data_IF_122209047548
#
_entry.id   IF_122209047548
#
_cell.length_a   1.000
_cell.length_b   1.000
_cell.length_c   1.000
_cell.angle_alpha   90.00
_cell.angle_beta   90.00
_cell.angle_gamma   90.00
#
_symmetry.space_group_name_H-M   'P 1'
#
loop_
_entity.id
_entity.type
_entity.pdbx_description
1 polymer ?
#
# COMPACT_ATOMS: atom_id res chain seq x y z
N UNK A 1 26.63 17.11 4.93
CA UNK A 1 26.41 15.58 4.64
C UNK A 1 27.74 14.47 5.82
N UNK A 2 27.22 13.98 6.43
CA UNK A 2 27.87 12.89 7.28
C UNK A 2 28.58 11.44 6.20
N UNK A 3 29.81 11.29 6.28
CA UNK A 3 30.65 10.33 5.74
C UNK A 3 31.06 8.93 6.78
N UNK A 4 30.53 7.53 6.19
CA UNK A 4 30.43 6.55 7.11
C UNK A 4 30.57 5.61 6.74
N UNK A 5 31.41 4.69 6.64
CA UNK A 5 32.03 3.04 6.06
C UNK A 5 30.71 1.79 6.48
N UNK A 6 30.11 1.54 5.54
CA UNK A 6 29.19 0.28 6.11
C UNK A 6 29.52 -1.03 5.33
N UNK A 7 29.94 -2.48 5.80
CA UNK A 7 31.03 -2.97 5.55
C UNK A 7 31.46 -3.23 3.79
N UNK A 8 32.44 -2.08 3.97
CA UNK A 8 33.49 -1.97 2.97
C UNK A 8 32.74 -0.77 2.35
N UNK A 9 31.51 -0.03 2.09
CA UNK A 9 30.72 0.52 1.75
C UNK A 9 31.21 2.06 2.07
N UNK A 10 31.57 2.91 1.57
CA UNK A 10 31.12 4.17 1.49
C UNK A 10 29.91 4.96 1.27
N UNK A 11 29.47 5.57 2.46
CA UNK A 11 27.64 5.70 2.45
C UNK A 11 27.82 7.49 2.88
N UNK A 12 27.40 8.04 2.23
CA UNK A 12 26.59 9.55 2.68
C UNK A 12 25.47 9.77 3.00
N UNK A 13 25.30 10.26 4.31
CA UNK A 13 23.88 10.25 5.15
C UNK A 13 23.95 11.65 5.07
N UNK A 14 22.25 12.22 5.15
CA UNK A 14 21.98 13.91 6.41
C UNK A 14 22.39 13.73 7.83
N UNK A 15 22.70 14.57 8.32
CA UNK A 15 22.74 14.35 9.62
C UNK A 15 21.72 14.71 10.49
N UNK A 16 21.37 13.93 11.23
CA UNK A 16 20.48 12.95 12.52
C UNK A 16 20.13 11.60 11.80
N UNK A 17 20.69 11.32 10.55
CA UNK A 17 20.31 9.96 10.28
C UNK A 17 20.82 8.64 11.14
N UNK A 18 19.74 7.81 11.46
CA UNK A 18 20.33 6.85 12.09
C UNK A 18 21.47 6.06 11.01
N UNK A 19 22.05 4.84 11.98
CA UNK A 19 22.86 3.50 10.91
C UNK A 19 22.00 2.84 10.12
N UNK A 20 20.82 2.26 11.01
CA UNK A 20 19.95 1.81 10.28
C UNK A 20 19.22 2.36 9.13
N UNK A 21 18.88 3.72 8.84
CA UNK A 21 18.49 4.23 7.81
C UNK A 21 18.93 4.65 6.19
N UNK A 22 20.75 4.83 7.07
CA UNK A 22 22.08 5.07 6.31
C UNK A 22 21.91 3.90 5.40
N UNK A 23 22.16 2.76 6.36
CA UNK A 23 22.37 1.37 5.48
C UNK A 23 21.15 0.90 4.76
N UNK A 24 19.71 1.34 5.22
CA UNK A 24 18.82 1.29 4.29
C UNK A 24 19.21 2.02 2.52
N UNK A 25 19.50 3.40 2.84
CA UNK A 25 19.48 3.67 1.58
C UNK A 25 20.65 3.24 0.26
N UNK A 26 21.21 2.37 1.23
CA UNK A 26 22.70 1.64 0.11
C UNK A 26 22.24 0.42 0.14
N UNK A 27 20.86 -0.51 0.40
CA UNK A 27 20.55 -1.45 -0.20
C UNK A 27 21.11 -2.46 1.04
N UNK A 28 21.43 -1.98 1.94
CA UNK A 28 21.94 -3.36 2.87
C UNK A 28 20.75 -3.52 4.41
N UNK A 29 20.49 -4.38 4.11
CA UNK A 29 19.46 -5.29 5.13
C UNK A 29 19.69 -6.03 6.74
N UNK A 30 19.19 -4.76 7.40
CA UNK A 30 19.50 -5.03 8.70
C UNK A 30 18.13 -5.43 9.36
N UNK A 31 18.11 -6.90 10.12
CA UNK A 31 16.93 -7.15 10.38
C UNK A 31 16.24 -6.40 11.85
N UNK A 32 15.18 -6.31 11.86
CA UNK A 32 13.99 -5.62 12.47
C UNK A 32 13.26 -6.00 12.87
N UNK A 33 12.16 -5.91 14.18
CA UNK A 33 10.69 -5.80 14.54
C UNK A 33 10.12 -4.96 15.26
N UNK A 34 11.29 -4.04 15.80
CA UNK A 34 10.24 -2.85 16.94
C UNK A 34 10.83 -1.24 16.66
N UNK A 35 10.91 -1.70 14.92
CA UNK A 35 11.68 -0.18 14.83
C UNK A 35 10.63 0.10 13.36
N UNK A 36 9.78 1.32 13.04
CA UNK A 36 9.00 2.17 12.25
C UNK A 36 9.63 3.36 11.95
N UNK A 37 9.86 3.80 10.33
CA UNK A 37 10.87 5.00 10.41
C UNK A 37 10.08 6.58 10.77
N UNK A 38 8.73 6.40 10.89
CA UNK A 38 7.75 7.21 11.48
C UNK A 38 7.54 7.69 13.00
N UNK A 39 8.19 6.72 13.62
CA UNK A 39 8.64 6.49 15.14
C UNK A 39 9.14 6.60 15.61
N UNK A 40 10.07 7.37 16.97
CA UNK A 40 11.52 7.61 17.49
C UNK A 40 12.06 6.44 17.67
N UNK A 41 13.35 6.02 17.92
CA UNK A 41 13.90 5.18 18.02
C UNK A 41 13.98 3.90 19.61
N UNK A 42 13.75 2.82 19.09
CA UNK A 42 13.37 2.14 20.51
C UNK A 42 14.68 1.49 20.82
N UNK A 43 14.90 0.80 20.30
CA UNK A 43 16.14 -0.29 20.51
C UNK A 43 15.42 -1.58 21.07
N UNK A 44 14.55 -2.28 21.19
CA UNK A 44 14.31 -3.01 22.17
C UNK A 44 14.48 -4.71 21.65
N UNK A 45 14.26 -4.67 20.37
CA UNK A 45 13.81 -5.93 20.30
C UNK A 45 15.41 -6.01 19.69
N UNK A 46 16.70 -5.64 19.60
CA UNK A 46 18.15 -5.98 19.69
C UNK A 46 18.16 -6.38 18.25
N UNK A 47 17.55 -6.98 17.44
CA UNK A 47 17.87 -7.48 16.16
C UNK A 47 18.61 -6.92 15.19
N UNK A 48 18.55 -5.51 15.69
CA UNK A 48 19.28 -4.84 14.21
C UNK A 48 20.58 -3.84 15.06
N UNK A 49 21.31 -5.20 16.21
CA UNK A 49 22.66 -4.93 16.68
C UNK A 49 23.76 -4.80 15.68
N UNK A 50 24.88 -3.81 15.56
CA UNK A 50 25.75 -3.84 14.48
C UNK A 50 27.11 -3.36 15.53
N UNK A 51 28.18 -3.33 14.44
CA UNK A 51 29.50 -3.36 15.43
C UNK A 51 29.93 -1.94 15.02
N UNK A 52 29.80 -1.34 15.68
CA UNK A 52 30.48 0.27 15.51
C UNK A 52 32.06 0.65 15.87
N UNK A 53 32.33 0.71 15.36
CA UNK A 53 34.00 1.35 15.17
C UNK A 53 34.31 2.63 15.26
N UNK A 54 34.66 3.05 16.25
CA UNK A 54 34.96 4.93 16.68
C UNK A 54 36.62 4.82 17.13
N UNK A 55 37.59 5.43 16.27
CA UNK A 55 38.63 5.68 16.70
C UNK A 55 39.34 4.26 17.42
N UNK A 56 39.52 3.30 16.50
CA UNK A 56 40.01 2.13 16.83
C UNK A 56 39.07 1.46 17.76
N UNK A 57 38.28 1.88 18.74
CA UNK A 57 37.29 0.89 19.47
C UNK A 57 35.86 0.61 18.79
N UNK A 58 35.68 -0.68 19.11
CA UNK A 58 34.50 -1.42 18.45
C UNK A 58 33.48 -1.53 19.61
N UNK A 59 32.58 -1.14 19.53
CA UNK A 59 31.28 -1.44 20.42
C UNK A 59 29.86 -2.41 19.57
N UNK A 60 29.09 -2.77 20.10
CA UNK A 60 27.71 -3.42 19.45
C UNK A 60 26.91 -1.99 19.97
N UNK A 61 26.28 -1.92 18.90
CA UNK A 61 25.04 -0.25 19.59
C UNK A 61 23.86 -1.17 18.29
N UNK A 62 22.10 -0.71 18.58
CA UNK A 62 21.27 -0.85 17.99
C UNK A 62 21.50 0.47 16.71
N UNK A 63 21.35 -0.15 15.60
CA UNK A 63 21.41 0.70 14.35
C UNK A 63 20.39 1.49 13.95
N UNK A 64 19.14 0.94 14.97
CA UNK A 64 18.08 1.81 14.93
C UNK A 64 17.53 3.07 15.11
N UNK A 65 18.87 3.15 16.48
CA UNK A 65 18.64 4.26 17.21
C UNK A 65 20.19 4.82 17.42
N UNK A 66 21.32 4.41 17.01
CA UNK A 66 22.69 4.96 16.75
C UNK A 66 23.20 5.94 15.79
N UNK A 67 22.92 7.46 15.79
CA UNK A 67 23.07 8.33 15.07
C UNK A 67 24.58 7.87 13.86
N UNK A 68 24.37 8.01 12.75
CA UNK A 68 25.63 7.86 12.15
C UNK A 68 26.40 9.47 12.29
N UNK A 69 27.58 8.66 11.92
CA UNK A 69 28.46 10.03 12.50
C UNK A 69 29.67 9.68 11.65
N UNK A 70 30.08 11.13 11.29
CA UNK A 70 31.68 11.16 10.06
C UNK A 70 32.85 9.90 11.11
N UNK A 71 33.32 9.09 9.60
CA UNK A 71 34.26 8.44 9.84
C UNK A 71 34.15 7.16 11.15
N UNK A 72 32.88 6.96 11.02
CA UNK A 72 32.66 5.34 11.73
C UNK A 72 32.96 4.14 10.60
N UNK A 73 33.26 3.56 11.30
CA UNK A 73 33.49 1.89 10.66
C UNK A 73 31.79 1.31 11.60
N UNK A 74 30.92 0.44 10.50
CA UNK A 74 30.12 -0.17 10.81
C UNK A 74 30.39 -1.55 10.40
N UNK A 75 30.14 -2.33 10.90
CA UNK A 75 29.96 -3.67 10.26
C UNK A 75 28.81 -4.52 11.05
N UNK A 76 27.73 -5.24 9.89
CA UNK A 76 26.59 -5.43 9.66
C UNK A 76 26.64 -7.26 9.87
N UNK A 77 27.38 -8.07 9.83
CA UNK A 77 27.30 -9.12 9.45
C UNK A 77 28.89 -10.41 9.85
N UNK A 78 29.42 -9.93 11.09
CA UNK A 78 29.90 -10.18 11.74
C UNK A 78 29.84 -11.87 12.63
N UNK A 79 30.62 -12.72 12.63
CA UNK A 79 30.03 -13.82 13.43
C UNK A 79 29.54 -13.58 14.91
N UNK A 80 30.00 -13.04 15.47
CA UNK A 80 29.41 -12.30 16.82
C UNK A 80 28.32 -11.98 16.67
N UNK A 81 27.82 -10.61 15.22
CA UNK A 81 26.51 -10.25 14.75
C UNK A 81 25.50 -11.59 14.78
N UNK A 82 25.99 -12.45 14.06
CA UNK A 82 25.39 -13.47 13.49
C UNK A 82 25.30 -14.33 14.65
N UNK A 83 25.73 -15.00 15.95
CA UNK A 83 25.49 -15.66 17.00
C UNK A 83 24.07 -14.78 17.43
N UNK A 84 24.36 -13.35 17.87
CA UNK A 84 23.44 -12.91 18.74
C UNK A 84 22.44 -12.68 18.38
N UNK A 85 21.71 -12.61 16.60
CA UNK A 85 20.61 -12.55 16.08
C UNK A 85 20.36 -13.79 16.38
N UNK A 86 20.95 -15.01 15.85
CA UNK A 86 20.29 -16.16 16.08
C UNK A 86 19.69 -16.62 17.19
N UNK A 87 20.49 -16.16 18.49
CA UNK A 87 20.05 -16.37 19.67
C UNK A 87 18.70 -15.89 19.81
N UNK A 88 18.47 -14.24 19.38
CA UNK A 88 17.11 -13.59 19.69
C UNK A 88 16.31 -14.21 18.47
N UNK A 89 16.16 -14.62 17.50
CA UNK A 89 15.77 -15.23 16.66
C UNK A 89 15.45 -16.57 17.21
N UNK A 90 16.00 -16.92 17.80
CA UNK A 90 15.42 -18.63 18.50
C UNK A 90 14.25 -18.37 19.96
N UNK A 91 14.90 -16.86 20.37
CA UNK A 91 13.59 -16.60 21.71
C UNK A 91 12.75 -16.02 21.19
N UNK A 92 12.57 -15.30 19.76
CA UNK A 92 10.95 -14.91 18.97
C UNK A 92 10.72 -16.05 18.99
N UNK A 93 11.23 -17.44 18.33
CA UNK A 93 10.28 -18.51 17.71
C UNK A 93 9.85 -18.93 18.93
N UNK A 94 10.28 -19.32 20.11
CA UNK A 94 10.03 -20.09 20.89
C UNK A 94 8.92 -19.18 21.84
N UNK A 95 8.71 -17.67 21.70
CA UNK A 95 7.68 -16.99 22.14
C UNK A 95 6.63 -17.13 21.17
N UNK A 96 6.42 -17.21 19.50
CA UNK A 96 6.07 -16.73 18.49
C UNK A 96 6.21 -18.28 17.71
N UNK A 97 5.64 -18.96 18.09
CA UNK A 97 6.20 -20.27 17.32
C UNK A 97 5.01 -20.72 15.83
N UNK A 98 3.88 -20.08 15.75
CA UNK A 98 3.03 -20.18 14.76
C UNK A 98 2.75 -18.18 13.99
N UNK A 99 3.66 -17.77 13.86
CA UNK A 99 3.49 -16.52 13.69
C UNK A 99 4.76 -16.17 12.35
N UNK A 100 4.42 -16.43 10.64
CA UNK A 100 5.15 -16.46 9.51
C UNK A 100 5.86 -15.12 9.31
N UNK A 101 5.74 -14.41 10.29
CA UNK A 101 6.87 -13.05 10.46
C UNK A 101 7.90 -13.35 11.41
N UNK A 102 7.59 -14.18 12.10
CA UNK A 102 9.16 -14.63 13.01
C UNK A 102 9.53 -15.63 12.29
N UNK A 103 8.52 -16.76 11.83
CA UNK A 103 8.90 -17.73 11.21
C UNK A 103 10.29 -17.37 9.99
N UNK A 104 9.72 -16.90 8.86
CA UNK A 104 10.25 -16.30 8.17
C UNK A 104 12.00 -15.47 8.43
N UNK A 105 11.25 -14.48 9.54
CA UNK A 105 12.79 -13.83 10.15
C UNK A 105 13.61 -15.03 10.71
N UNK A 106 13.57 -15.87 11.34
CA UNK A 106 14.06 -16.67 11.93
C UNK A 106 14.68 -17.73 10.68
N UNK A 107 14.30 -18.00 9.62
CA UNK A 107 14.68 -18.98 8.67
C UNK A 107 15.19 -18.22 7.97
N UNK A 108 15.83 -16.71 7.49
CA UNK A 108 16.24 -16.30 6.57
C UNK A 108 17.61 -15.70 8.27
N UNK A 109 17.47 -15.86 9.03
CA UNK A 109 18.80 -15.81 10.28
C UNK A 109 19.13 -17.57 10.13
N UNK A 110 18.64 -18.56 9.41
CA UNK A 110 19.35 -19.75 9.37
C UNK A 110 18.79 -20.76 10.51
N UNK A 111 17.96 -20.18 11.66
CA UNK A 111 16.95 -20.30 12.74
C UNK A 111 15.76 -21.38 12.03
N UNK A 112 15.79 -22.79 12.35
CA UNK A 112 14.52 -23.49 11.54
C UNK A 112 14.04 -24.55 13.25
N UNK A 113 14.56 -23.98 14.28
CA UNK A 113 14.20 -24.52 15.30
C UNK A 113 14.57 -23.93 16.86
N UNK A 114 13.43 -23.97 17.75
CA UNK A 114 14.18 -23.12 19.14
C UNK A 114 14.34 -24.03 19.94
N UNK A 115 15.28 -23.98 20.74
CA UNK A 115 15.99 -25.07 22.60
C UNK A 115 15.20 -24.63 23.35
N UNK A 116 14.42 -23.53 23.03
CA UNK A 116 13.50 -22.95 24.79
C UNK A 116 12.06 -23.55 24.63
N UNK A 117 11.50 -23.40 25.61
CA UNK A 117 10.15 -23.77 25.48
C UNK A 117 9.28 -22.79 24.88
N UNK A 118 8.47 -23.28 24.08
CA UNK A 118 7.16 -23.04 23.58
C UNK A 118 6.44 -22.06 24.60
N UNK A 119 5.72 -20.88 23.93
CA UNK A 119 4.92 -20.29 24.92
C UNK A 119 3.62 -20.17 24.12
N UNK A 120 3.66 -20.26 23.05
CA UNK A 120 2.63 -20.38 21.87
C UNK A 120 1.82 -18.89 22.51
N UNK A 121 2.28 -17.25 21.99
CA UNK A 121 2.29 -16.16 22.25
C UNK A 121 2.04 -15.77 20.34
N UNK A 122 1.53 -14.55 20.35
CA UNK A 122 1.03 -14.14 19.31
C UNK A 122 1.85 -13.07 19.25
N UNK A 123 2.43 -12.05 20.05
CA UNK A 123 3.05 -10.77 20.91
C UNK A 123 4.32 -10.82 20.34
N UNK A 124 5.07 -10.44 19.74
CA UNK A 124 6.98 -10.35 19.81
C UNK A 124 7.23 -9.25 20.92
N UNK A 125 6.71 -8.82 21.81
CA UNK A 125 6.80 -7.78 22.44
C UNK A 125 7.24 -6.41 21.82
N UNK A 126 7.68 -6.02 20.84
CA UNK A 126 7.82 -4.88 20.26
C UNK A 126 7.99 -3.46 20.63
N UNK A 127 6.57 -3.11 21.00
CA UNK A 127 6.40 -2.26 21.68
C UNK A 127 5.89 -0.71 20.46
N UNK A 128 5.70 -1.35 19.44
CA UNK A 128 4.98 -0.21 18.36
C UNK A 128 3.81 -0.01 18.86
N UNK A 129 2.84 -0.73 19.31
CA UNK A 129 1.67 -0.36 19.71
C UNK A 129 1.00 0.11 20.85
N UNK A 130 2.22 -0.03 21.78
CA UNK A 130 2.08 1.03 22.96
C UNK A 130 2.55 2.50 22.70
N UNK A 131 3.82 2.29 21.95
CA UNK A 131 4.60 4.07 21.56
C UNK A 131 3.49 4.60 20.52
N UNK A 132 3.00 4.12 19.72
CA UNK A 132 1.92 4.81 18.74
C UNK A 132 0.48 5.40 19.44
N UNK A 133 0.24 4.28 20.29
CA UNK A 133 -0.74 5.08 21.39
C UNK A 133 -0.59 5.82 22.23
N UNK A 134 0.67 6.11 22.88
CA UNK A 134 1.57 7.34 23.98
C UNK A 134 1.72 8.59 22.69
N UNK A 135 2.56 8.04 21.70
CA UNK A 135 3.19 9.20 21.19
C UNK A 135 2.96 10.00 20.32
N UNK A 136 1.88 9.02 19.47
CA UNK A 136 1.33 9.19 18.15
C UNK A 136 -0.19 9.83 18.82
N UNK A 137 -1.01 9.05 18.86
CA UNK A 137 -2.16 9.31 19.46
C UNK A 137 -2.45 10.11 20.19
N UNK A 138 -1.67 10.19 21.29
CA UNK A 138 -1.73 10.97 22.36
C UNK A 138 -2.66 10.53 23.41
N UNK A 139 -3.00 9.34 23.31
CA UNK A 139 -3.69 8.40 24.27
C UNK A 139 -3.52 7.79 25.41
N UNK A 140 -2.10 6.57 25.13
CA UNK A 140 -2.13 5.98 26.35
C UNK A 140 -2.86 4.90 26.89
N UNK A 141 -3.82 4.84 26.14
CA UNK A 141 -4.85 3.33 26.70
C UNK A 141 -3.93 1.82 26.74
N UNK A 142 -2.68 1.59 26.13
CA UNK A 142 -2.34 0.40 26.42
C UNK A 142 -0.97 0.97 26.84
N UNK A 143 -0.07 -0.31 27.70
CA UNK A 143 0.89 -0.45 27.96
C UNK A 143 1.55 -1.64 27.82
N UNK A 144 2.49 -2.25 28.61
CA UNK A 144 3.19 -3.57 28.97
C UNK A 144 2.92 -3.07 30.77
N UNK A 145 2.29 -5.01 30.76
CA UNK A 145 1.98 -5.12 31.95
C UNK A 145 3.12 -6.65 32.42
N UNK A 146 3.44 -6.73 33.41
CA UNK A 146 4.12 -7.72 33.80
C UNK A 146 6.02 -7.70 33.66
N UNK A 147 6.30 -8.64 34.03
CA UNK A 147 7.98 -8.53 33.93
C UNK A 147 8.36 -9.85 33.62
N UNK A 148 9.19 -10.00 32.36
CA UNK A 148 10.15 -10.97 32.22
C UNK A 148 9.35 -11.77 31.27
N UNK A 149 9.51 -13.65 31.37
CA UNK A 149 8.28 -14.46 30.76
C UNK A 149 6.99 -13.81 30.35
N UNK A 150 6.33 -13.12 32.08
CA UNK A 150 4.98 -12.92 32.15
C UNK A 150 4.66 -11.66 31.85
N UNK A 151 6.06 -10.98 30.66
CA UNK A 151 5.36 -9.40 30.07
C UNK A 151 4.40 -9.64 28.62
N UNK A 152 3.51 -8.97 29.34
CA UNK A 152 1.88 -8.88 27.73
C UNK A 152 1.81 -7.56 27.87
N UNK A 153 1.12 -6.84 26.61
CA UNK A 153 0.35 -5.79 26.45
C UNK A 153 -0.77 -5.87 27.06
N UNK A 154 -1.33 -5.20 27.91
CA UNK A 154 -2.76 -4.80 27.85
C UNK A 154 -3.08 -3.97 28.29
N UNK A 155 -4.62 -3.24 28.58
CA UNK A 155 -4.96 -2.29 29.16
C UNK A 155 -4.64 -2.17 30.86
N UNK A 156 -5.17 -1.02 31.10
CA UNK A 156 -5.22 -0.77 32.74
C UNK A 156 -5.97 -1.92 33.59
N UNK A 157 -5.38 -2.50 34.51
CA UNK A 157 -6.90 -3.79 35.29
C UNK A 157 -7.20 -4.70 34.07
N UNK A 158 -6.38 -4.78 32.97
CA UNK A 158 -7.31 -5.73 32.09
C UNK A 158 -8.72 -5.61 31.71
N UNK A 159 -9.12 -4.01 32.00
CA UNK A 159 -10.10 -3.92 31.30
C UNK A 159 -10.22 -2.65 29.77
N UNK A 160 -11.53 -3.15 29.33
CA UNK A 160 -11.37 -1.89 28.31
C UNK A 160 -11.25 -0.60 28.80
N UNK A 161 -10.04 0.39 28.27
CA UNK A 161 -9.63 1.77 28.86
C UNK A 161 -10.79 2.78 28.02
N UNK A 162 -11.19 3.20 28.64
CA UNK A 162 -12.46 4.90 28.42
C UNK A 162 -11.42 5.54 27.17
N UNK A 163 -10.21 5.69 27.37
CA UNK A 163 -9.51 6.66 27.11
C UNK A 163 -9.42 6.33 25.50
N UNK A 164 -9.16 4.91 25.45
CA UNK A 164 -8.96 4.41 23.40
C UNK A 164 -10.49 5.14 22.81
N UNK A 165 -10.02 5.92 22.45
CA UNK A 165 -10.80 6.12 20.89
C UNK A 165 -10.76 5.86 19.90
N UNK A 166 -10.24 4.19 19.37
CA UNK A 166 -10.32 3.28 18.53
C UNK A 166 -10.17 3.89 17.13
N UNK A 167 -9.33 4.30 17.35
CA UNK A 167 -8.37 4.72 15.99
C UNK A 167 -7.64 3.92 15.01
N UNK A 168 -7.42 2.90 15.64
CA UNK A 168 -6.61 1.62 14.90
C UNK A 168 -5.33 1.52 14.88
N UNK A 169 -4.66 2.63 15.38
CA UNK A 169 -3.29 2.83 15.13
C UNK A 169 -2.16 1.32 15.73
N UNK A 170 -2.47 0.73 16.90
CA UNK A 170 -2.25 -0.40 16.93
C UNK A 170 -1.95 -1.57 16.37
N UNK A 171 -3.49 -1.85 15.88
CA UNK A 171 -3.09 -2.99 14.95
C UNK A 171 -2.57 -2.68 13.93
N UNK A 172 -2.75 -1.46 13.07
CA UNK A 172 -1.72 -1.27 12.34
C UNK A 172 -0.66 -1.87 12.23
N UNK A 173 0.54 -1.04 13.16
CA UNK A 173 1.69 -1.05 13.47
C UNK A 173 2.27 -2.52 13.82
N UNK A 174 1.74 -3.14 13.86
CA UNK A 174 1.53 -4.76 14.82
C UNK A 174 2.11 -5.64 14.05
N UNK A 175 3.63 -6.11 13.59
CA UNK A 175 4.14 -6.89 12.81
C UNK A 175 3.51 -8.13 12.84
N UNK A 176 3.07 -8.71 13.76
CA UNK A 176 2.74 -9.50 14.12
C UNK A 176 1.18 -10.04 13.85
N UNK A 177 0.24 -9.28 14.02
CA UNK A 177 -1.62 -9.17 13.98
C UNK A 177 -1.96 -9.94 15.62
N UNK A 178 -0.71 -9.21 16.04
CA UNK A 178 -1.29 -9.84 17.65
C UNK A 178 -2.73 -8.79 18.02
N UNK A 179 -2.30 -7.38 17.59
CA UNK A 179 -3.59 -6.50 17.77
C UNK A 179 -4.15 -6.15 16.74
N UNK A 180 -5.76 -6.52 17.01
CA UNK A 180 -6.58 -6.91 16.37
C UNK A 180 -8.12 -5.42 16.39
N UNK A 181 -8.54 -4.81 15.50
CA UNK A 181 -9.98 -3.74 15.76
C UNK A 181 -11.03 -5.02 15.78
N UNK A 182 -11.33 -4.92 17.02
CA UNK A 182 -12.79 -5.80 17.12
C UNK A 182 -13.87 -5.18 17.09
N UNK A 183 -14.42 -5.21 16.59
CA UNK A 183 -16.25 -5.01 16.03
C UNK A 183 -16.53 -4.49 17.12
N UNK A 184 -16.82 -4.93 18.56
CA UNK A 184 -17.40 -4.75 19.78
C UNK A 184 -17.34 -3.12 20.30
N UNK A 185 -15.85 -3.14 20.20
CA UNK A 185 -15.09 -1.80 20.37
C UNK A 185 -15.25 -0.54 19.73
N UNK A 186 -15.54 -1.08 18.17
CA UNK A 186 -16.44 0.10 17.37
C UNK A 186 -17.85 0.18 17.67
N UNK A 187 -18.75 -0.77 18.29
CA UNK A 187 -19.93 -0.34 18.38
C UNK A 187 -20.51 0.64 19.37
N UNK A 188 -19.06 0.42 20.32
CA UNK A 188 -19.31 1.05 21.41
C UNK A 188 -19.36 2.93 21.06
N UNK A 189 -18.31 3.29 20.09
CA UNK A 189 -18.59 4.74 19.73
C UNK A 189 -19.53 4.61 18.32
N UNK A 190 -20.54 4.08 18.12
CA UNK A 190 -21.27 3.80 16.80
C UNK A 190 -22.76 4.43 18.35
N UNK A 191 -22.72 3.76 19.09
CA UNK A 191 -24.17 3.86 20.12
C UNK A 191 -23.93 4.79 20.99
N UNK A 192 -22.87 6.12 21.15
CA UNK A 192 -22.99 7.69 21.20
C UNK A 192 -23.76 8.65 20.57
N UNK A 193 -24.61 9.78 21.56
CA UNK A 193 -25.08 10.34 20.61
C UNK A 193 -24.40 11.46 19.63
N UNK A 194 -25.61 11.75 18.68
CA UNK A 194 -24.65 12.40 17.33
C UNK A 194 -23.26 13.28 18.27
N UNK A 195 -23.24 14.35 19.24
CA UNK A 195 -22.59 15.30 19.54
C UNK A 195 -21.67 14.67 20.22
N UNK A 196 -21.40 13.86 20.51
CA UNK A 196 -20.40 13.05 21.24
C UNK A 196 -19.50 12.10 20.47
N UNK A 197 -20.14 11.69 19.18
CA UNK A 197 -19.35 10.80 18.28
C UNK A 197 -17.71 11.86 17.06
N UNK A 198 -17.29 12.07 18.29
CA UNK A 198 -16.43 13.81 18.01
C UNK A 198 -14.92 12.37 16.95
N UNK A 199 -14.89 12.83 15.91
CA UNK A 199 -13.82 12.18 14.91
C UNK A 199 -12.20 12.22 15.50
N UNK A 200 -12.05 10.78 15.29
CA UNK A 200 -10.88 11.04 15.39
C UNK A 200 -9.67 11.87 15.57
N UNK A 201 -9.34 12.58 14.21
CA UNK A 201 -8.20 13.26 14.27
C UNK A 201 -8.93 14.55 15.08
N UNK A 202 -10.15 15.22 15.23
CA UNK A 202 -10.66 16.03 16.86
C UNK A 202 -9.89 15.01 17.82
N UNK A 203 -10.27 14.06 18.16
CA UNK A 203 -9.89 13.35 19.24
C UNK A 203 -7.82 13.20 19.98
N UNK A 204 -7.49 13.19 18.26
CA UNK A 204 -5.70 13.44 18.70
C UNK A 204 -5.37 14.75 18.33
N UNK A 205 -6.46 15.64 18.48
CA UNK A 205 -5.65 16.99 18.16
C UNK A 205 -5.42 17.60 16.89
N UNK A 206 -5.68 17.46 15.49
CA UNK A 206 -5.73 17.27 14.23
C UNK A 206 -5.95 18.63 13.66
N UNK A 207 -7.41 18.13 14.00
CA UNK A 207 -8.61 19.18 13.58
C UNK A 207 -9.61 19.81 14.89
N UNK A 208 -10.00 21.40 14.99
CA UNK A 208 -10.73 21.73 16.29
C UNK A 208 -11.84 21.31 16.40
N UNK A 209 -12.63 20.68 15.64
CA UNK A 209 -13.94 20.17 15.66
C UNK A 209 -14.68 19.34 14.34
N UNK A 210 -15.20 18.07 14.69
CA UNK A 210 -15.68 17.72 13.91
C UNK A 210 -16.18 16.23 14.56
N UNK A 211 -17.77 16.31 14.37
CA UNK A 211 -18.66 14.96 14.56
C UNK A 211 -18.66 14.33 13.65
N UNK A 212 -18.48 12.65 13.65
CA UNK A 212 -18.49 11.86 12.83
C UNK A 212 -20.03 11.46 12.62
N UNK A 213 -20.16 11.92 11.02
CA UNK A 213 -21.44 11.29 10.39
C UNK A 213 -21.55 10.05 9.50
N UNK A 214 -19.97 9.67 9.53
CA UNK A 214 -20.03 8.25 8.83
C UNK A 214 -19.80 6.92 9.26
N UNK A 215 -20.79 6.75 10.85
CA UNK A 215 -20.26 5.76 11.70
C UNK A 215 -19.19 5.22 12.26
N UNK A 216 -18.36 6.12 12.17
CA UNK A 216 -16.61 5.51 12.61
C UNK A 216 -16.20 4.62 11.58
N UNK A 217 -16.67 4.71 10.00
CA UNK A 217 -16.13 4.07 8.60
C UNK A 217 -14.72 4.80 8.30
N UNK A 218 -14.13 5.05 8.77
CA UNK A 218 -13.26 5.62 8.49
C UNK A 218 -12.42 5.74 7.23
N UNK A 219 -12.38 4.72 6.75
CA UNK A 219 -11.99 3.78 5.23
C UNK A 219 -12.87 4.95 4.01
N UNK A 220 -14.25 5.52 4.75
CA UNK A 220 -15.06 6.07 3.81
C UNK A 220 -15.09 6.95 3.71
N UNK A 221 -13.89 7.97 4.27
CA UNK A 221 -14.86 9.53 5.12
C UNK A 221 -13.46 10.37 4.13
N UNK A 222 -14.05 11.70 3.50
CA UNK A 222 -13.08 12.24 3.01
C UNK A 222 -12.33 13.29 3.55
N UNK A 223 -12.92 13.51 5.11
CA UNK A 223 -11.68 13.71 6.43
C UNK A 223 -10.56 12.92 6.37
N UNK A 224 -10.82 11.50 6.45
CA UNK A 224 -9.85 10.84 6.58
C UNK A 224 -8.64 10.71 5.26
N UNK A 225 -9.44 10.75 4.13
CA UNK A 225 -8.39 10.74 2.78
C UNK A 225 -7.88 11.96 2.87
N UNK A 226 -8.20 13.38 3.24
CA UNK A 226 -7.96 14.88 2.84
C UNK A 226 -6.86 14.66 3.97
N UNK A 227 -7.15 13.91 5.38
CA UNK A 227 -6.12 14.08 6.06
C UNK A 227 -4.93 13.05 5.81
N UNK A 228 -4.57 12.16 5.37
CA UNK A 228 -3.59 11.24 4.60
C UNK A 228 -3.18 11.98 3.46
N UNK A 229 -3.92 12.40 2.89
CA UNK A 229 -2.96 13.48 1.91
C UNK A 229 -2.87 14.58 2.02
N UNK A 230 -3.10 15.51 3.01
CA UNK A 230 -2.57 16.33 3.73
C UNK A 230 -1.04 16.64 4.13
N UNK A 231 -0.83 14.95 4.94
CA UNK A 231 0.21 14.22 5.69
C UNK A 231 1.05 13.71 4.63
N UNK A 232 1.96 14.42 4.34
CA UNK A 232 3.29 14.05 4.07
C UNK A 232 4.70 13.50 4.70
N UNK A 233 4.29 13.60 6.36
CA UNK A 233 5.55 13.24 7.21
C UNK A 233 4.75 13.00 8.86
N UNK A 234 3.33 13.05 8.69
CA UNK A 234 3.01 12.72 10.33
C UNK A 234 2.79 11.08 10.41
N UNK A 235 3.46 10.90 11.67
CA UNK A 235 2.93 9.29 11.80
C UNK A 235 1.76 8.57 12.15
N UNK A 236 1.08 9.47 12.35
CA UNK A 236 -0.79 8.99 12.63
C UNK A 236 -1.18 8.67 10.83
N UNK A 237 -0.57 9.10 10.01
CA UNK A 237 -1.07 9.10 8.65
C UNK A 237 -0.18 8.87 7.75
N UNK A 238 1.46 8.28 7.69
CA UNK A 238 2.16 7.51 7.01
C UNK A 238 2.00 6.26 7.48
N UNK A 239 1.01 5.85 8.33
CA UNK A 239 0.50 4.71 8.60
C UNK A 239 -0.64 3.95 7.39
N UNK A 240 -0.06 3.35 6.41
CA UNK A 240 -0.93 2.53 5.15
C UNK A 240 -0.27 1.10 5.50
N UNK A 241 -0.66 0.13 5.44
CA UNK A 241 -1.96 -0.81 5.15
C UNK A 241 -3.06 -1.17 6.91
N UNK A 242 -3.63 -0.43 7.46
CA UNK A 242 -4.64 -1.12 8.70
C UNK A 242 -6.18 -1.16 7.70
N UNK A 243 -6.28 -2.59 6.92
CA UNK A 243 -7.18 -2.88 5.87
C UNK A 243 -7.21 -2.43 4.49
N UNK A 244 -6.37 -3.01 3.58
CA UNK A 244 -6.68 -3.38 3.06
C UNK A 244 -8.27 -4.48 2.76
N UNK A 245 -8.87 -3.94 2.59
CA UNK A 245 -10.28 -4.58 2.71
C UNK A 245 -9.58 -5.92 1.56
N UNK A 246 -10.22 -7.12 2.32
CA UNK A 246 -10.13 -8.46 1.33
C UNK A 246 -9.90 -7.75 0.35
N UNK A 247 -8.62 -8.55 0.11
CA UNK A 247 -8.01 -8.40 -1.86
C UNK A 247 -8.66 -9.71 -2.40
N UNK A 248 -9.58 -9.49 -2.88
CA UNK A 248 -9.98 -11.05 -3.65
C UNK A 248 -9.63 -11.10 -5.08
N UNK A 249 -9.00 -12.27 -5.23
CA UNK A 249 -7.99 -12.34 -6.30
C UNK A 249 -9.02 -13.44 -7.19
N UNK A 250 -9.19 -13.02 -8.32
CA UNK A 250 -9.36 -13.49 -9.64
C UNK A 250 -8.84 -14.17 -10.71
N UNK A 251 -8.13 -15.24 -11.10
CA UNK A 251 -7.45 -15.67 -12.37
C UNK A 251 -6.16 -14.63 -12.13
N UNK A 252 -5.64 -14.65 -10.93
CA UNK A 252 -4.26 -14.30 -10.29
C UNK A 252 -3.73 -12.85 -10.48
N UNK A 253 -5.13 -12.12 -10.57
CA UNK A 253 -6.06 -10.73 -10.66
C UNK A 253 -5.88 -9.93 -8.95
N UNK A 254 -6.25 -8.82 -8.84
CA UNK A 254 -6.49 -8.54 -7.36
C UNK A 254 -7.36 -7.35 -7.52
N UNK A 255 -8.86 -7.51 -7.00
CA UNK A 255 -9.73 -6.44 -7.14
C UNK A 255 -10.19 -6.28 -5.78
N UNK A 256 -10.62 -5.35 -5.67
CA UNK A 256 -11.45 -4.70 -4.42
C UNK A 256 -12.65 -4.46 -4.10
N UNK A 257 -13.71 -5.26 -3.43
CA UNK A 257 -15.22 -4.70 -3.55
C UNK A 257 -15.95 -3.52 -3.23
N UNK A 258 -14.94 -2.53 -3.11
CA UNK A 258 -15.67 -1.40 -2.80
C UNK A 258 -15.47 -0.12 -3.95
N UNK A 259 -15.14 -0.85 -5.28
CA UNK A 259 -14.83 -0.13 -6.53
C UNK A 259 -15.48 -0.52 -7.68
N UNK A 260 -16.08 0.22 -8.45
CA UNK A 260 -16.39 -0.34 -9.87
C UNK A 260 -15.38 -0.67 -10.88
N UNK A 261 -15.06 -0.85 -12.30
CA UNK A 261 -14.46 -1.44 -13.10
C UNK A 261 -15.00 -1.18 -14.28
N UNK A 262 -14.37 -1.31 -15.28
CA UNK A 262 -14.32 -0.85 -16.79
C UNK A 262 -13.85 -1.76 -17.83
N UNK A 263 -14.46 -2.19 -18.58
CA UNK A 263 -13.87 -3.33 -19.40
C UNK A 263 -12.28 -2.94 -20.22
N UNK A 264 -11.95 -1.13 -19.94
CA UNK A 264 -10.37 -0.68 -20.56
C UNK A 264 -9.71 -0.65 -19.85
N UNK A 265 -9.98 -1.84 -18.34
CA UNK A 265 -9.48 -1.70 -16.93
C UNK A 265 -8.96 -0.74 -16.48
N UNK A 266 -10.10 0.48 -16.39
CA UNK A 266 -9.73 1.84 -15.14
C UNK A 266 -10.82 0.87 -14.28
N UNK A 267 -10.44 1.25 -12.79
CA UNK A 267 -11.20 1.13 -11.56
C UNK A 267 -11.93 2.61 -11.12
N UNK A 268 -12.92 2.66 -10.77
CA UNK A 268 -13.76 4.22 -10.26
C UNK A 268 -14.31 3.92 -8.99
N UNK A 269 -14.14 4.83 -8.20
CA UNK A 269 -14.50 5.20 -6.65
C UNK A 269 -14.88 6.26 -6.66
N UNK A 270 -16.34 6.27 -6.08
CA UNK A 270 -17.22 7.41 -6.28
C UNK A 270 -17.27 7.95 -4.97
N UNK A 271 -16.63 9.81 -4.90
CA UNK A 271 -16.27 10.57 -3.68
C UNK A 271 -17.05 11.89 -4.07
N UNK A 272 -18.37 12.46 -3.03
CA UNK A 272 -18.67 13.05 -3.02
C UNK A 272 -19.57 13.77 -3.91
N UNK A 273 -20.03 12.82 -4.94
CA UNK A 273 -20.80 13.11 -6.35
C UNK A 273 -19.69 13.52 -7.44
N UNK A 274 -18.18 13.59 -7.30
CA UNK A 274 -17.00 13.24 -7.83
C UNK A 274 -16.70 11.68 -8.06
N UNK A 275 -16.03 11.26 -9.14
CA UNK A 275 -15.64 10.01 -9.37
C UNK A 275 -14.15 9.73 -9.43
N UNK A 276 -13.15 9.39 -8.64
CA UNK A 276 -12.17 9.44 -8.56
C UNK A 276 -11.19 7.75 -9.64
N UNK A 277 -10.69 8.01 -10.21
CA UNK A 277 -9.91 6.43 -11.43
C UNK A 277 -8.95 6.62 -11.32
N UNK A 278 -8.67 4.87 -11.30
CA UNK A 278 -7.16 4.63 -11.57
C UNK A 278 -6.54 3.34 -12.29
N UNK A 279 -5.52 3.02 -12.79
CA UNK A 279 -5.55 0.98 -12.92
C UNK A 279 -5.60 -0.08 -12.05
N UNK A 280 -6.39 -0.67 -12.84
CA UNK A 280 -6.54 -1.93 -12.30
C UNK A 280 -5.11 -2.95 -11.96
N UNK A 281 -5.19 -3.70 -10.91
CA UNK A 281 -4.03 -4.85 -11.09
C UNK A 281 -4.01 -5.37 -12.54
N UNK A 282 -4.81 -5.89 -13.22
CA UNK A 282 -4.43 -6.79 -14.95
C UNK A 282 -3.34 -5.67 -15.47
N UNK A 283 -3.69 -4.42 -15.33
CA UNK A 283 -2.83 -3.16 -16.30
C UNK A 283 -1.56 -3.52 -15.19
N UNK A 284 -1.66 -3.11 -14.23
CA UNK A 284 -0.04 -3.47 -13.20
C UNK A 284 0.82 -4.66 -13.50
N UNK A 285 0.19 -5.64 -13.63
CA UNK A 285 0.83 -6.72 -14.07
C UNK A 285 1.69 -6.94 -15.38
N UNK A 286 0.75 -6.27 -16.20
CA UNK A 286 0.84 -6.48 -17.84
C UNK A 286 2.27 -5.63 -18.16
N UNK A 287 1.75 -4.22 -17.73
CA UNK A 287 2.82 -3.19 -18.34
C UNK A 287 3.90 -3.07 -17.09
N UNK A 288 3.78 -3.47 -15.81
CA UNK A 288 4.91 -3.80 -14.58
C UNK A 288 5.37 -2.14 -14.09
N UNK A 289 6.12 -2.21 -13.80
CA UNK A 289 6.61 -0.38 -13.55
C UNK A 289 6.55 0.55 -14.55
N UNK A 290 5.76 1.22 -14.46
CA UNK A 290 5.46 2.21 -15.00
C UNK A 290 6.29 3.63 -14.30
N UNK A 291 7.35 4.63 -15.68
CA UNK A 291 8.37 5.20 -15.48
C UNK A 291 7.81 6.68 -15.90
N UNK A 292 6.99 6.61 -16.37
CA UNK A 292 5.66 7.61 -16.88
C UNK A 292 4.67 7.83 -17.36
N UNK A 293 4.08 9.01 -17.11
CA UNK A 293 2.04 9.28 -17.59
C UNK A 293 2.37 10.20 -18.11
N UNK A 294 1.57 10.33 -19.25
CA UNK A 294 0.98 11.45 -19.73
C UNK A 294 -1.12 12.17 -19.33
N UNK A 295 -0.99 12.66 -18.84
CA UNK A 295 -2.19 12.96 -18.15
C UNK A 295 -2.76 14.27 -18.72
N UNK A 296 -4.33 14.04 -19.20
CA UNK A 296 -4.96 15.57 -19.65
C UNK A 296 -5.13 16.87 -18.82
N UNK A 297 -5.56 17.97 -19.35
CA UNK A 297 -5.21 19.12 -18.21
C UNK A 297 -6.62 19.32 -17.30
N UNK A 298 -6.76 19.40 -16.39
CA UNK A 298 -7.79 20.49 -15.01
C UNK A 298 -8.22 21.41 -16.00
N UNK A 299 -9.56 20.80 -15.39
CA UNK A 299 -11.06 21.76 -16.05
C UNK A 299 -11.17 21.17 -18.01
N UNK A 300 -10.52 20.34 -18.15
CA UNK A 300 -10.96 19.89 -19.57
C UNK A 300 -12.07 19.12 -19.50
N UNK A 301 -13.00 18.69 -20.64
CA UNK A 301 -14.14 17.53 -20.42
C UNK A 301 -13.51 16.39 -21.51
N UNK A 302 -14.07 15.25 -20.80
CA UNK A 302 -13.73 13.91 -21.42
C UNK A 302 -14.58 13.49 -21.92
N UNK A 303 -15.04 13.30 -22.65
CA UNK A 303 -16.00 11.77 -23.11
C UNK A 303 -15.49 10.51 -23.17
N UNK A 304 -16.53 9.45 -23.02
CA UNK A 304 -16.82 8.53 -23.16
C UNK A 304 -15.59 8.03 -24.48
N UNK A 305 -14.80 6.98 -23.96
CA UNK A 305 -13.80 6.31 -25.20
C UNK A 305 -12.74 7.76 -25.58
N UNK A 306 -13.19 9.09 -24.76
CA UNK A 306 -11.60 9.50 -25.41
C UNK A 306 -10.40 8.83 -24.30
N UNK A 307 -9.07 9.25 -25.01
CA UNK A 307 -7.99 9.08 -24.32
C UNK A 307 -7.87 9.88 -22.39
N UNK A 308 -7.54 8.81 -21.68
CA UNK A 308 -7.53 9.29 -20.48
C UNK A 308 -6.16 9.04 -19.86
N UNK A 309 -5.11 8.74 -20.03
CA UNK A 309 -3.95 8.49 -19.73
C UNK A 309 -3.02 7.96 -21.21
N UNK A 310 -1.63 7.80 -21.11
CA UNK A 310 -0.84 7.70 -21.65
C UNK A 310 -0.10 6.81 -20.79
N UNK A 311 0.32 5.50 -20.56
CA UNK A 311 1.48 5.03 -19.29
C UNK A 311 2.90 4.82 -20.13
N UNK A 312 3.91 4.98 -19.99
CA UNK A 312 5.24 4.20 -20.12
C UNK A 312 6.12 3.56 -19.15
N UNK A 313 6.09 2.06 -19.59
CA UNK A 313 7.17 1.31 -18.76
C UNK A 313 7.70 0.28 -19.69
N UNK A 314 8.69 0.37 -19.44
CA UNK A 314 9.33 -0.84 -19.74
C UNK A 314 10.06 -0.64 -21.55
N UNK A 315 10.05 0.51 -22.17
CA UNK A 315 10.05 0.47 -23.47
C UNK A 315 8.96 0.12 -24.15
N UNK A 316 7.85 0.43 -23.67
CA UNK A 316 6.77 0.22 -24.41
C UNK A 316 5.55 1.29 -23.91
N UNK A 317 4.63 1.56 -24.71
CA UNK A 317 3.27 2.92 -24.52
C UNK A 317 2.37 1.95 -24.45
N UNK A 318 0.85 2.53 -23.89
CA UNK A 318 0.12 1.52 -23.63
C UNK A 318 -0.94 3.16 -23.27
N UNK A 319 -2.13 3.02 -24.06
CA UNK A 319 -2.79 4.33 -24.16
C UNK A 319 -4.22 3.76 -23.25
N UNK A 320 -4.79 4.27 -22.27
CA UNK A 320 -6.10 3.82 -21.59
C UNK A 320 -7.05 4.75 -21.75
N UNK A 321 -8.38 4.47 -21.57
CA UNK A 321 -9.33 5.56 -22.35
C UNK A 321 -10.46 5.49 -21.16
N UNK A 322 -11.08 6.75 -21.31
CA UNK A 322 -12.13 7.20 -20.45
C UNK A 322 -13.31 6.60 -20.20
N UNK A 323 -13.75 6.09 -19.24
CA UNK A 323 -14.48 4.48 -18.99
C UNK A 323 -16.34 5.34 -19.08
N UNK A 324 -16.47 6.72 -18.34
CA UNK A 324 -17.19 7.65 -18.12
C UNK A 324 -17.07 9.47 -19.00
N UNK A 325 -18.24 10.06 -19.17
CA UNK A 325 -18.24 11.32 -19.73
C UNK A 325 -18.01 12.40 -18.40
N UNK A 326 -17.32 13.52 -18.17
CA UNK A 326 -17.30 14.39 -17.63
C UNK A 326 -16.44 15.34 -17.77
N UNK A 327 -16.57 16.18 -16.44
CA UNK A 327 -15.56 17.28 -16.31
C UNK A 327 -14.30 16.89 -15.58
N UNK A 328 -12.99 17.03 -16.11
CA UNK A 328 -11.88 16.76 -14.77
C UNK A 328 -11.73 17.61 -14.47
N UNK A 329 -11.58 17.70 -12.74
CA UNK A 329 -11.69 18.32 -11.97
C UNK A 329 -10.54 18.47 -10.91
N UNK A 330 -10.04 17.34 -11.58
CA UNK A 330 -8.44 17.62 -10.50
C UNK A 330 -7.25 16.00 -11.48
N UNK A 331 -6.52 16.56 -11.08
CA UNK A 331 -5.29 15.10 -11.27
C UNK A 331 -4.17 15.13 -9.96
N UNK A 332 -4.11 13.59 -9.87
CA UNK A 332 -3.10 12.85 -8.74
C UNK A 332 -1.71 14.01 -9.09
N UNK A 333 -1.46 15.10 -8.15
CA UNK A 333 0.37 15.56 -8.03
C UNK A 333 1.40 14.27 -8.01
N UNK A 334 1.36 13.29 -6.98
CA UNK A 334 1.95 12.56 -6.10
C UNK A 334 2.61 11.51 -7.42
N UNK A 335 1.51 11.51 -8.49
CA UNK A 335 1.49 10.34 -9.90
C UNK A 335 2.69 11.57 -10.79
N UNK A 336 2.51 12.72 -10.82
CA UNK A 336 3.02 13.25 -11.52
C UNK A 336 4.71 13.36 -11.30
N UNK A 337 5.13 13.16 -9.58
CA UNK A 337 5.96 13.56 -9.65
C UNK A 337 6.57 12.25 -9.40
N UNK A 338 5.70 11.50 -8.88
CA UNK A 338 6.42 9.69 -9.29
C UNK A 338 4.94 9.06 -9.94
N UNK A 339 5.42 8.86 -11.12
CA UNK A 339 4.73 7.37 -11.62
C UNK A 339 4.48 6.47 -11.43
N UNK A 340 5.45 5.95 -10.67
CA UNK A 340 5.57 4.53 -10.37
C UNK A 340 4.96 4.50 -9.17
N UNK A 341 4.15 5.18 -8.43
CA UNK A 341 3.20 5.30 -7.58
C UNK A 341 1.84 4.30 -8.40
N UNK A 342 1.74 4.39 -9.36
CA UNK A 342 0.41 3.78 -10.50
C UNK A 342 0.53 2.53 -10.35
N UNK A 343 1.48 1.69 -10.23
CA UNK A 343 1.93 0.57 -10.65
C UNK A 343 2.64 0.16 -8.84
N UNK A 344 2.91 0.56 -7.83
CA UNK A 344 2.89 0.54 -6.53
C UNK A 344 2.16 0.60 -5.52
N UNK A 345 1.00 1.47 -5.89
CA UNK A 345 -0.12 1.61 -4.89
C UNK A 345 -1.09 1.83 -5.86
N UNK A 346 -1.90 1.17 -7.15
CA UNK A 346 -3.03 1.26 -7.93
C UNK A 346 -4.47 1.73 -7.50
N UNK A 347 -4.32 1.07 -6.33
CA UNK A 347 -5.85 1.05 -5.42
C UNK A 347 -5.99 2.12 -4.35
N UNK A 348 -4.12 2.84 -4.20
CA UNK A 348 -4.19 3.54 -3.32
C UNK A 348 -4.04 5.05 -3.52
N UNK A 349 -2.52 5.24 -3.07
CA UNK A 349 -1.90 6.39 -4.02
C UNK A 349 -1.70 7.19 -4.96
N UNK A 350 -1.65 5.52 -6.11
CA UNK A 350 -2.03 5.69 -7.38
C UNK A 350 -2.41 6.04 -8.26
N UNK A 351 -3.78 7.12 -7.85
CA UNK A 351 -4.98 7.07 -8.52
C UNK A 351 -4.47 7.73 -9.54
N UNK A 352 -4.63 8.30 -10.69
CA UNK A 352 -4.72 9.04 -11.24
C UNK A 352 -5.08 10.84 -11.57
N UNK A 353 -6.59 10.76 -11.42
CA UNK A 353 -8.00 11.96 -11.91
C UNK A 353 -8.99 11.63 -11.38
N UNK A 354 -9.24 12.66 -10.82
CA UNK A 354 -10.93 12.66 -10.39
C UNK A 354 -11.63 13.59 -11.65
N UNK A 355 -13.08 12.78 -11.82
CA UNK A 355 -13.69 13.55 -12.93
C UNK A 355 -15.19 14.09 -11.94
N UNK A 356 -15.78 15.04 -12.16
CA UNK A 356 -17.29 15.29 -12.08
C UNK A 356 -18.39 14.60 -13.00
N UNK A 357 -18.72 13.00 -13.04
CA UNK A 357 -19.57 12.94 -14.53
C UNK A 357 -20.71 13.72 -14.62
N UNK A 358 -20.84 14.02 -15.72
CA UNK A 358 -22.44 14.30 -16.48
C UNK A 358 -23.78 13.68 -16.06
N UNK A 359 -23.83 12.33 -16.03
CA UNK A 359 -24.52 11.71 -14.98
C UNK A 359 -24.11 10.52 -14.52
N UNK A 360 -24.12 10.20 -13.07
CA UNK A 360 -23.51 9.46 -12.38
C UNK A 360 -24.64 8.34 -12.88
N UNK A 361 -25.23 8.18 -12.50
CA UNK A 361 -26.26 6.92 -12.48
C UNK A 361 -26.15 6.20 -13.75
N UNK A 362 -26.46 6.83 -15.26
CA UNK A 362 -25.59 6.32 -16.26
C UNK A 362 -24.44 5.51 -16.24
N UNK A 363 -23.45 6.57 -15.57
CA UNK A 363 -22.14 5.73 -15.41
C UNK A 363 -21.73 4.63 -14.97
N UNK A 364 -23.04 4.22 -13.46
CA UNK A 364 -22.69 3.85 -12.80
C UNK A 364 -23.53 2.51 -13.54
N UNK A 365 -24.27 2.55 -13.87
CA UNK A 365 -24.76 1.15 -14.78
C UNK A 365 -24.08 0.28 -15.99
N UNK A 366 -23.00 1.37 -16.70
CA UNK A 366 -22.33 0.76 -17.29
C UNK A 366 -21.14 0.12 -17.10
N UNK A 367 -20.41 0.41 -15.86
CA UNK A 367 -19.38 -0.38 -14.99
C UNK A 367 -19.53 -1.48 -14.22
N UNK A 368 -19.00 -2.35 -14.22
CA UNK A 368 -19.20 -3.39 -13.61
C UNK A 368 -18.89 -3.40 -12.15
N UNK A 369 -19.29 -4.41 -11.28
CA UNK A 369 -18.71 -4.06 -9.44
C UNK A 369 -19.54 -5.52 -9.19
N UNK A 370 -19.35 -5.99 -8.14
CA UNK A 370 -19.49 -7.48 -7.47
C UNK A 370 -19.01 -8.89 -8.18
N UNK A 371 -20.16 -9.42 -8.38
CA UNK A 371 -20.58 -10.73 -9.15
C UNK A 371 -19.83 -10.57 -10.43
N UNK A 372 -20.38 -9.37 -11.46
CA UNK A 372 -19.90 -9.36 -12.80
C UNK A 372 -18.64 -8.89 -12.99
N UNK A 373 -18.25 -7.67 -11.98
CA UNK A 373 -16.86 -7.84 -11.86
C UNK A 373 -15.67 -8.85 -11.52
N UNK A 374 -16.20 -9.53 -10.81
CA UNK A 374 -15.35 -10.89 -10.83
C UNK A 374 -15.24 -12.10 -11.81
N UNK A 375 -16.86 -12.35 -12.40
CA UNK A 375 -16.55 -12.83 -13.47
C UNK A 375 -15.85 -11.79 -14.81
N UNK A 376 -16.21 -11.30 -15.28
CA UNK A 376 -15.55 -10.37 -16.28
C UNK A 376 -13.87 -10.49 -16.12
N UNK A 377 -13.19 -10.24 -14.98
CA UNK A 377 -11.90 -10.23 -14.27
C UNK A 377 -11.19 -11.57 -14.60
N UNK A 378 -12.10 -12.58 -14.15
CA UNK A 378 -11.65 -13.74 -14.30
C UNK A 378 -11.64 -14.29 -15.89
N UNK A 379 -12.66 -14.02 -16.58
CA UNK A 379 -12.43 -14.54 -18.33
C UNK A 379 -11.83 -13.49 -18.58
N UNK A 380 -11.14 -12.42 -18.58
CA UNK A 380 -10.24 -11.57 -18.93
C UNK A 380 -8.74 -12.71 -18.79
N UNK A 381 -8.36 -12.56 -17.79
CA UNK A 381 -7.43 -13.35 -17.46
C UNK A 381 -7.29 -14.43 -17.93
N UNK A 382 -8.53 -15.31 -18.48
CA UNK A 382 -8.02 -16.83 -18.79
C UNK A 382 -7.94 -16.33 -20.58
N UNK A 383 -8.52 -15.41 -21.12
CA UNK A 383 -8.38 -14.72 -22.85
C UNK A 383 -6.48 -14.40 -22.65
N UNK A 384 -6.31 -13.63 -21.95
CA UNK A 384 -5.18 -13.23 -21.38
C UNK A 384 -3.75 -14.82 -21.73
N UNK A 385 -4.05 -15.32 -20.95
CA UNK A 385 -3.58 -16.49 -20.92
C UNK A 385 -3.20 -17.83 -22.32
N UNK A 386 -4.41 -17.99 -22.66
CA UNK A 386 -4.83 -18.61 -23.79
C UNK A 386 -4.29 -17.70 -25.19
N UNK A 387 -4.08 -16.16 -24.97
CA UNK A 387 -3.56 -15.13 -26.13
C UNK A 387 -1.65 -15.27 -25.87
N UNK A 388 -1.46 -15.28 -24.99
CA UNK A 388 -0.05 -15.19 -24.42
C UNK A 388 0.56 -17.18 -24.79
N UNK A 389 -0.11 -18.21 -24.36
CA UNK A 389 0.47 -19.38 -25.10
C UNK A 389 0.25 -19.71 -26.33
N UNK A 390 -0.65 -19.00 -26.85
CA UNK A 390 -0.42 -18.86 -28.77
C UNK A 390 0.51 -18.45 -29.26
N UNK A 391 0.29 -16.74 -28.96
CA UNK A 391 1.49 -16.08 -30.02
C UNK A 391 2.87 -16.28 -28.94
N UNK A 392 3.20 -16.14 -27.86
CA UNK A 392 4.09 -15.91 -27.45
C UNK A 392 5.00 -17.28 -26.28
N UNK A 393 4.01 -18.46 -26.86
CA UNK A 393 3.90 -20.16 -26.41
C UNK A 393 4.82 -20.05 -24.68
N UNK A 394 4.32 -19.14 -24.24
CA UNK A 394 4.89 -18.94 -22.14
C UNK A 394 3.64 -19.67 -21.79
N UNK A 395 4.63 -20.62 -21.31
CA UNK A 395 3.35 -21.07 -20.34
C UNK A 395 3.08 -19.93 -18.65
N UNK A 396 2.10 -19.22 -18.73
CA UNK A 396 1.68 -18.78 -17.60
C UNK A 396 1.26 -19.38 -16.53
N UNK A 397 0.97 -19.55 -14.96
CA UNK A 397 0.68 -20.06 -14.25
C UNK A 397 -0.47 -19.19 -14.08
N UNK A 398 -1.99 -19.69 -13.80
CA UNK A 398 -3.31 -18.92 -13.13
C UNK A 398 -2.74 -18.03 -11.97
N UNK A 399 -2.00 -18.72 -10.98
CA UNK A 399 -1.95 -18.19 -9.72
C UNK A 399 -0.48 -17.36 -9.08
N UNK A 400 0.02 -17.21 -10.28
CA UNK A 400 1.20 -16.33 -10.55
C UNK A 400 1.54 -14.97 -10.91
N UNK A 401 2.20 -14.15 -10.10
CA UNK A 401 2.34 -12.49 -10.73
C UNK A 401 3.06 -12.80 -12.06
N UNK A 402 2.91 -12.02 -12.72
CA UNK A 402 3.79 -11.97 -14.12
C UNK A 402 5.27 -11.06 -13.54
N UNK A 403 6.01 -12.00 -14.07
CA UNK A 403 7.45 -10.99 -13.94
C UNK A 403 7.59 -9.57 -14.18
N UNK A 404 8.07 -8.63 -12.98
CA UNK A 404 8.21 -7.49 -13.84
C UNK A 404 8.47 -6.64 -14.98
N UNK A 405 9.34 -8.04 -15.56
CA UNK A 405 10.36 -7.29 -16.68
C UNK A 405 9.28 -8.16 -18.33
N UNK A 406 8.04 -8.73 -17.41
CA UNK A 406 7.24 -9.22 -18.95
C UNK A 406 7.05 -8.37 -20.06
N UNK A 407 6.38 -7.60 -20.08
CA UNK A 407 6.75 -6.90 -21.22
C UNK A 407 7.97 -6.87 -21.97
N UNK A 408 8.94 -6.97 -21.51
CA UNK A 408 10.27 -6.67 -22.09
C UNK A 408 10.70 -7.99 -23.05
N UNK A 409 9.79 -9.02 -22.53
CA UNK A 409 10.03 -10.52 -23.21
C UNK A 409 9.41 -10.41 -24.57
N UNK A 410 7.98 -9.71 -24.30
CA UNK A 410 7.08 -9.71 -25.57
C UNK A 410 7.88 -8.87 -26.37
N UNK A 411 7.77 -9.57 -27.59
CA UNK A 411 7.84 -9.05 -29.30
C UNK A 411 6.65 -7.74 -29.63
N UNK A 412 7.15 -7.19 -30.29
CA UNK A 412 6.20 -6.02 -30.51
C UNK A 412 4.70 -6.37 -31.07
N UNK A 413 4.95 -7.04 -31.91
CA UNK A 413 3.38 -7.59 -32.65
C UNK A 413 2.36 -8.46 -31.76
N UNK A 414 3.21 -9.03 -30.65
CA UNK A 414 2.57 -9.67 -29.09
C UNK A 414 1.93 -8.53 -28.68
N UNK A 415 3.05 -7.35 -28.37
CA UNK A 415 2.06 -6.37 -27.61
C UNK A 415 1.02 -5.71 -28.13
N UNK A 416 0.85 -5.57 -29.72
CA UNK A 416 -0.18 -4.99 -30.02
C UNK A 416 -0.77 -5.61 -29.92
N UNK A 417 -1.17 -6.57 -29.86
CA UNK A 417 -2.49 -7.50 -29.88
C UNK A 417 -3.23 -7.61 -28.80
N UNK A 418 -2.14 -7.56 -27.73
CA UNK A 418 -2.67 -7.35 -26.13
C UNK A 418 -3.30 -6.26 -25.82
N UNK A 419 -2.73 -4.98 -26.19
CA UNK A 419 -3.16 -3.41 -26.56
C UNK A 419 -4.75 -3.72 -27.13
N UNK A 420 -4.71 -4.17 -28.19
CA UNK A 420 -6.14 -4.09 -29.03
C UNK A 420 -6.75 -5.11 -28.51
N UNK A 421 -6.73 -6.12 -27.54
CA UNK A 421 -8.00 -7.12 -27.15
C UNK A 421 -8.41 -6.24 -25.78
N UNK A 422 -7.84 -6.02 -24.89
CA UNK A 422 -7.73 -5.77 -23.45
C UNK A 422 -7.92 -4.89 -23.34
N UNK A 423 -7.20 -3.00 -24.33
CA UNK A 423 -7.74 -1.73 -23.59
C UNK A 423 -8.29 -1.19 -24.73
N UNK A 424 -7.75 -1.47 -25.64
CA UNK A 424 -8.82 -0.56 -26.97
C UNK A 424 -10.48 -0.62 -26.76
N UNK A 425 -11.31 -1.43 -25.98
CA UNK A 425 -12.16 -2.10 -25.80
C UNK A 425 -13.16 -0.66 -26.20
N UNK A 426 -13.09 0.28 -25.50
CA UNK A 426 -14.14 1.24 -25.25
C UNK A 426 -13.81 2.33 -26.31
N UNK A 427 -12.81 2.10 -27.16
CA UNK A 427 -12.62 3.15 -28.43
C UNK A 427 -13.57 2.51 -29.55
N UNK A 428 -12.78 0.67 -29.67
CA UNK A 428 -13.99 0.13 -30.61
C UNK A 428 -15.59 0.16 -30.60
N UNK A 429 -15.81 0.58 -29.25
CA UNK A 429 -17.51 0.79 -28.95
C UNK A 429 -18.21 1.96 -29.42
N UNK A 430 -17.04 2.80 -29.47
CA UNK A 430 -17.73 4.34 -30.04
C UNK A 430 -17.39 4.30 -31.49
N UNK A 431 -16.13 3.78 -31.73
CA UNK A 431 -16.18 4.12 -34.12
C UNK A 431 -17.28 2.95 -34.41
N UNK A 432 -17.53 2.41 -33.59
CA UNK A 432 -18.89 1.21 -33.97
C UNK A 432 -20.37 2.60 -34.06
N UNK A 433 -20.67 3.30 -32.42
CA UNK A 433 -21.79 3.87 -32.78
C UNK A 433 -21.53 5.07 -33.40
N UNK A 434 -20.16 5.91 -34.25
CA UNK A 434 -20.30 6.56 -35.08
C UNK A 434 -20.98 6.05 -36.48
N UNK A 435 -20.13 4.99 -36.80
CA UNK A 435 -20.33 4.38 -38.37
C UNK A 435 -21.84 3.90 -38.26
N UNK A 436 -22.90 3.67 -37.47
CA UNK A 436 -24.41 3.38 -37.57
C UNK A 436 -25.19 4.86 -37.23
N UNK A 437 -24.57 6.17 -37.14
CA UNK A 437 -25.25 7.26 -37.03
C UNK A 437 -25.18 7.87 -38.81
N UNK A 438 -24.81 7.54 -39.50
CA UNK A 438 -25.04 8.02 -41.25
C UNK A 438 -25.42 7.08 -42.17
N UNK A 439 -26.84 7.52 -42.19
CA UNK A 439 -28.07 7.91 -43.29
C UNK A 439 -27.89 9.30 -43.66
N UNK A 440 -26.83 9.08 -44.76
CA UNK A 440 -26.75 10.38 -46.10
C UNK A 440 -27.94 11.17 -46.40
N UNK A 441 -28.00 12.21 -46.14
CA UNK A 441 -29.36 13.08 -46.87
C UNK A 441 -28.86 13.01 -48.60
N UNK A 442 -30.34 12.93 -49.18
CA UNK A 442 -29.84 12.51 -50.56
C UNK A 442 -29.54 13.61 -51.26
N UNK A 443 -28.71 13.52 -52.40
CA UNK A 443 -28.62 15.28 -53.31
C UNK A 443 -29.19 15.17 -53.88
N UNK A 444 -30.26 15.32 -53.88
CA UNK A 444 -31.59 15.44 -55.35
C UNK A 444 -32.58 16.08 -54.89
N UNK A 445 -32.86 17.41 -54.70
CA UNK A 445 -33.76 18.59 -54.97
C UNK A 445 -33.28 19.71 -54.41
N UNK A 446 -32.64 20.25 -55.57
CA UNK A 446 -32.64 21.88 -55.50
C UNK A 446 -32.64 22.49 -57.02
N UNK A 447 -34.09 22.11 -57.50
CA UNK A 447 -34.83 23.56 -58.80
C UNK A 447 -35.81 22.55 -58.96
#
# INVERSE_FOLDING_TARGET
>A
MITLEIDGKKVEAEDGTTILNAAQQVGIQIPYFCYHKDMEPYGGCRLCMVEVTVNGFTRLQPSCAYPAKNNIIVKTNTERLIKGRKLIAELLLARCPNIDSVINLAGSLGVKKTRFSLMNSDCVLCGLCVRVCRNVAKVGAIDFVGRGRNRRTATPFDMPSEDCIGCGSCAYVCPTGAMKMEYENVLRWRKLPGPLRKCRYMRMGFISYKVCANDFQCWNCEVDQRMEDLSTSHPVFMLKEARAKERERFGGFEMLSDRFYDEGHIWVKRINGTVRMGIDDFTRQIVGLINDIKLPSVNSFISQGDPLCIISANEKTLHLYAPLEGKIVDINPDVIDNPSLVSVAPHGRGWILMVEPSDIVQASKELLSGRSATEWLTHESHKFHELILKEAQIKLSPERLLPQDFPRILEQDVWNKIDKTFFMVRQKRRVKLYSVGHTDPDPQKVT
#
